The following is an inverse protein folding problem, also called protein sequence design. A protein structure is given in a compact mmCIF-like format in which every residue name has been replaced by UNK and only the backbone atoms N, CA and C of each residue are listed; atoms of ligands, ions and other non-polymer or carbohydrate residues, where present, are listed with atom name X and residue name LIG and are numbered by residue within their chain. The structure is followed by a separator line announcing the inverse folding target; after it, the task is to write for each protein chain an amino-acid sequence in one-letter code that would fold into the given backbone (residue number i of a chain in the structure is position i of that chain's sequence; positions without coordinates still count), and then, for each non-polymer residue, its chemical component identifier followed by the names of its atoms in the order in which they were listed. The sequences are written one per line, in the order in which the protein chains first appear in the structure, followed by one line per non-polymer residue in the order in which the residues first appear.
data_IF_627500202100
#
_entry.id   IF_627500202100
#
_cell.length_a   1.000
_cell.length_b   1.000
_cell.length_c   1.000
_cell.angle_alpha   90.00
_cell.angle_beta   90.00
_cell.angle_gamma   90.00
#
_symmetry.space_group_name_H-M   'P 1'
#
loop_
_entity.id
_entity.type
_entity.pdbx_description
1 polymer ?
#
# COMPACT_ATOMS: atom_id res chain seq x y z
N UNK A 1 -36.29 9.45 10.85
CA UNK A 1 -35.86 8.88 11.37
C UNK A 1 -34.48 9.28 11.35
N UNK A 2 -33.73 9.45 12.34
CA UNK A 2 -32.55 9.11 12.41
C UNK A 2 -31.75 7.63 12.55
N UNK A 3 -31.38 6.59 11.62
CA UNK A 3 -30.74 5.16 11.95
C UNK A 3 -29.56 5.02 12.84
N UNK A 4 -29.81 4.57 13.59
CA UNK A 4 -28.43 4.10 15.21
C UNK A 4 -27.42 2.72 14.37
N UNK A 5 -26.52 3.13 14.33
CA UNK A 5 -25.38 2.15 13.94
C UNK A 5 -24.08 1.93 14.97
N UNK A 6 -23.64 0.94 14.98
CA UNK A 6 -22.05 1.29 15.14
C UNK A 6 -21.02 0.49 14.50
N UNK A 7 -19.81 0.61 15.07
CA UNK A 7 -18.78 0.09 14.19
C UNK A 7 -17.53 -0.05 14.90
N UNK A 8 -16.15 -0.59 14.08
CA UNK A 8 -14.90 -0.77 14.89
C UNK A 8 -14.15 -0.10 14.03
N UNK A 9 -12.88 0.72 14.39
CA UNK A 9 -12.03 0.90 14.19
C UNK A 9 -10.99 0.14 14.75
N UNK A 10 -10.35 -0.26 13.12
CA UNK A 10 -8.81 -0.98 12.86
C UNK A 10 -8.38 -0.73 11.80
N UNK A 11 -7.24 -0.49 11.92
CA UNK A 11 -6.46 0.04 10.70
C UNK A 11 -5.94 -1.13 9.56
N UNK A 12 -6.02 -0.82 8.68
CA UNK A 12 -5.86 -2.25 7.89
C UNK A 12 -4.08 -3.04 8.11
N UNK A 13 -3.18 -2.43 8.34
CA UNK A 13 -2.28 -2.44 9.03
C UNK A 13 -2.32 -3.64 10.41
N UNK A 14 -3.24 -3.93 10.91
CA UNK A 14 -3.45 -4.23 12.35
C UNK A 14 -4.13 -5.99 11.89
N UNK A 15 -4.82 -6.24 10.37
CA UNK A 15 -5.00 -7.42 10.04
C UNK A 15 -3.59 -8.49 10.34
N UNK A 16 -4.34 -9.61 10.89
CA UNK A 16 -2.89 -10.58 10.67
C UNK A 16 -2.56 -10.89 9.42
N UNK A 17 -2.25 -10.78 8.40
CA UNK A 17 -1.74 -10.98 7.62
C UNK A 17 -0.24 -11.66 8.03
N UNK A 18 0.13 -12.88 6.77
CA UNK A 18 1.27 -13.70 7.24
C UNK A 18 2.38 -12.96 6.14
N UNK A 19 2.26 -11.63 5.85
CA UNK A 19 2.89 -11.05 5.11
C UNK A 19 3.72 -9.85 6.05
N UNK A 20 3.47 -9.79 7.13
CA UNK A 20 4.50 -9.37 8.21
C UNK A 20 3.93 -7.38 8.51
N UNK A 21 2.78 -7.52 8.09
CA UNK A 21 1.25 -6.37 7.97
C UNK A 21 0.51 -6.75 7.25
N UNK A 22 -0.90 -6.14 7.96
CA UNK A 22 -2.15 -6.10 7.19
C UNK A 22 -2.33 -5.61 5.83
N UNK A 23 -3.05 -6.13 5.15
CA UNK A 23 -2.89 -5.56 3.81
C UNK A 23 -4.65 -6.13 3.26
N UNK A 24 -4.70 -5.91 2.01
CA UNK A 24 -6.06 -5.45 1.47
C UNK A 24 -6.96 -7.25 0.53
N UNK A 25 -6.05 -8.08 1.42
CA UNK A 25 -6.56 -9.48 0.82
C UNK A 25 -6.99 -10.19 1.95
N UNK A 26 -7.23 -11.51 2.03
CA UNK A 26 -8.18 -12.12 2.11
C UNK A 26 -8.39 -11.92 4.30
N UNK A 27 -7.32 -11.16 4.76
CA UNK A 27 -7.81 -11.24 5.63
C UNK A 27 -8.53 -9.43 5.83
N UNK A 28 -8.86 -8.86 5.08
CA UNK A 28 -9.72 -7.89 5.03
C UNK A 28 -11.02 -8.07 4.36
N UNK A 29 -11.28 -9.27 3.73
CA UNK A 29 -12.65 -10.18 3.40
C UNK A 29 -13.13 -10.61 4.52
N UNK A 30 -12.85 -11.36 5.36
CA UNK A 30 -12.47 -12.11 6.48
C UNK A 30 -12.96 -10.89 7.73
N UNK A 31 -12.48 -9.90 8.09
CA UNK A 31 -12.84 -9.06 9.00
C UNK A 31 -14.05 -8.49 8.61
N UNK A 32 -14.38 -8.26 7.49
CA UNK A 32 -15.91 -7.46 6.48
C UNK A 32 -16.91 -8.79 6.85
N UNK A 33 -16.53 -9.77 6.71
CA UNK A 33 -17.51 -10.92 7.29
C UNK A 33 -17.51 -10.71 8.74
N UNK A 34 -16.66 -11.01 9.43
CA UNK A 34 -16.93 -10.55 10.83
C UNK A 34 -17.66 -9.51 11.49
N UNK A 35 -17.38 -8.36 10.23
CA UNK A 35 -18.37 -7.33 10.92
C UNK A 35 -19.48 -7.10 10.47
N UNK A 36 -20.11 -8.03 9.22
CA UNK A 36 -21.65 -8.19 8.82
C UNK A 36 -21.97 -9.29 9.84
N UNK A 37 -21.35 -10.44 10.34
CA UNK A 37 -21.87 -11.22 11.02
C UNK A 37 -22.22 -10.63 12.68
N UNK A 38 -21.34 -9.85 13.33
CA UNK A 38 -21.54 -9.08 14.93
C UNK A 38 -22.65 -7.67 14.52
N UNK A 39 -23.00 -7.64 13.42
CA UNK A 39 -23.88 -6.09 13.18
C UNK A 39 -23.38 -4.85 13.35
N UNK A 40 -21.82 -4.80 13.07
CA UNK A 40 -21.33 -3.43 12.77
C UNK A 40 -21.71 -2.94 11.42
N UNK A 41 -21.99 -2.08 11.63
CA UNK A 41 -22.36 -0.78 10.41
C UNK A 41 -21.44 0.35 9.61
N UNK A 42 -20.41 -0.26 10.69
CA UNK A 42 -18.99 0.94 10.15
C UNK A 42 -17.71 0.17 10.05
N UNK A 43 -16.48 0.40 9.65
CA UNK A 43 -14.77 0.04 9.24
C UNK A 43 -14.91 1.34 9.39
N UNK A 44 -13.79 2.12 10.87
CA UNK A 44 -13.33 2.85 10.36
C UNK A 44 -11.98 2.71 10.61
N UNK A 45 -11.02 3.63 9.60
CA UNK A 45 -9.76 3.25 9.30
C UNK A 45 -8.78 4.72 9.58
N UNK A 46 -7.76 4.56 9.82
CA UNK A 46 -6.38 5.68 9.79
C UNK A 46 -5.98 6.27 8.34
N UNK A 47 -5.76 7.59 8.02
CA UNK A 47 -5.48 7.32 6.62
C UNK A 47 -4.47 6.33 6.05
N UNK A 48 -5.05 6.17 4.85
CA UNK A 48 -4.20 5.33 3.98
C UNK A 48 -3.35 5.55 3.10
N UNK A 49 -2.91 6.78 3.35
CA UNK A 49 -1.93 7.15 2.16
C UNK A 49 -0.30 6.81 2.30
N UNK A 50 0.45 7.05 1.46
CA UNK A 50 1.77 6.16 1.90
C UNK A 50 2.81 6.94 3.23
N UNK A 51 3.22 5.99 4.00
CA UNK A 51 4.37 6.51 5.36
C UNK A 51 5.43 6.50 4.82
N UNK A 52 6.07 6.57 5.67
CA UNK A 52 7.16 7.05 5.05
C UNK A 52 8.61 7.20 6.99
N UNK A 53 9.60 5.79 6.69
CA UNK A 53 10.22 5.13 7.60
C UNK A 53 10.78 6.25 8.53
N UNK A 54 11.21 7.85 7.70
CA UNK A 54 12.04 8.75 8.63
C UNK A 54 11.26 9.21 9.29
N UNK A 55 9.36 9.21 9.24
CA UNK A 55 8.64 9.54 10.14
C UNK A 55 7.94 8.38 11.00
N UNK A 56 8.78 7.54 11.20
CA UNK A 56 7.62 6.28 11.98
C UNK A 56 6.87 5.38 11.37
N UNK A 57 6.85 5.92 10.40
CA UNK A 57 5.59 5.47 9.61
C UNK A 57 4.19 5.52 9.80
N UNK A 58 3.68 7.00 10.53
CA UNK A 58 2.97 7.41 11.06
C UNK A 58 2.09 8.03 9.14
N UNK A 59 0.49 7.57 9.72
CA UNK A 59 -0.12 7.45 8.67
C UNK A 59 -1.24 9.06 8.63
N UNK A 60 -0.70 9.78 9.28
CA UNK A 60 -0.47 11.33 9.39
C UNK A 60 0.31 11.82 9.17
N UNK A 61 1.49 11.64 8.24
CA UNK A 61 3.04 12.37 7.60
C UNK A 61 2.40 11.15 6.26
N UNK A 62 2.22 11.86 5.35
CA UNK A 62 2.16 11.62 3.62
C UNK A 62 3.36 12.37 3.26
N UNK A 63 3.52 11.44 1.94
CA UNK A 63 4.10 12.72 1.00
C UNK A 63 3.14 12.77 0.05
N UNK A 64 1.77 12.29 0.11
CA UNK A 64 0.68 12.55 -1.28
C UNK A 64 -0.73 12.41 -0.52
N UNK A 65 -1.74 13.48 -0.61
CA UNK A 65 -2.61 13.20 0.07
C UNK A 65 -3.89 12.30 -0.97
N UNK A 66 -3.28 12.00 -2.04
CA UNK A 66 -4.28 10.98 -3.00
C UNK A 66 -3.79 10.04 -3.30
N UNK A 67 -2.22 9.49 -3.08
CA UNK A 67 -1.73 8.07 -3.29
C UNK A 67 -2.22 7.15 -2.08
N UNK A 68 -2.01 6.11 -2.13
CA UNK A 68 -2.54 5.06 -1.19
C UNK A 68 -1.06 4.40 -0.83
N UNK A 69 -0.75 3.72 0.31
CA UNK A 69 0.04 3.15 0.55
C UNK A 69 0.51 1.69 0.11
N UNK A 70 1.29 1.79 -0.38
CA UNK A 70 1.51 0.07 -1.67
C UNK A 70 2.38 -0.97 -0.61
N UNK A 71 2.59 -0.58 0.31
CA UNK A 71 2.27 -1.61 1.59
C UNK A 71 0.83 -2.46 2.00
N UNK A 72 -0.27 -1.84 1.93
CA UNK A 72 -1.27 -2.36 2.00
C UNK A 72 -1.94 -3.56 0.68
N UNK A 73 -0.86 -3.51 -0.73
CA UNK A 73 -1.02 -4.40 -1.23
C UNK A 73 -1.06 -5.94 -1.13
N UNK A 74 -1.98 -6.68 -1.28
CA UNK A 74 -1.64 -8.06 -0.99
C UNK A 74 -0.93 -8.89 -1.78
N UNK A 75 0.49 -9.89 -1.08
CA UNK A 75 0.92 -10.75 -1.40
C UNK A 75 0.22 -11.75 -2.29
N UNK A 76 -0.80 -12.50 -1.92
CA UNK A 76 -1.52 -13.63 -1.97
C UNK A 76 -2.44 -13.31 -3.23
N UNK A 77 -3.50 -12.01 -3.19
CA UNK A 77 -4.02 -11.71 -4.21
C UNK A 77 -2.92 -11.67 -5.54
N UNK A 78 -1.91 -11.08 -5.43
CA UNK A 78 -1.08 -10.82 -6.80
C UNK A 78 -0.85 -12.42 -6.89
N UNK A 79 -0.76 -12.97 -6.26
CA UNK A 79 -0.71 -14.49 -7.19
C UNK A 79 -1.99 -15.04 -7.38
N UNK A 80 -3.07 -14.86 -7.12
CA UNK A 80 -3.58 -15.34 -7.17
C UNK A 80 -4.31 -14.14 -8.87
N UNK A 81 -3.82 -13.33 -9.11
CA UNK A 81 -4.09 -12.48 -10.75
C UNK A 81 -3.34 -12.80 -11.21
N UNK A 82 -1.99 -13.84 -11.53
CA UNK A 82 -0.98 -14.34 -11.88
C UNK A 82 0.55 -13.46 -12.23
N UNK A 83 0.66 -11.74 -10.75
CA UNK A 83 1.55 -11.20 -11.22
C UNK A 83 2.67 -11.77 -10.23
N UNK A 84 2.32 -12.50 -9.51
CA UNK A 84 3.61 -13.57 -8.52
C UNK A 84 3.00 -15.05 -8.66
N UNK A 85 4.38 -15.35 -8.36
CA UNK A 85 4.43 -17.36 -8.31
C UNK A 85 4.35 -17.06 -7.00
N UNK A 86 3.66 -18.38 -6.59
CA UNK A 86 3.65 -18.97 -5.00
C UNK A 86 5.07 -18.64 -4.88
N UNK A 87 6.05 -19.07 -5.33
CA UNK A 87 7.53 -19.23 -4.78
C UNK A 87 8.34 -18.13 -4.79
N UNK A 88 7.63 -16.79 -5.85
CA UNK A 88 8.24 -15.75 -5.19
C UNK A 88 7.64 -14.94 -3.50
N UNK A 89 6.33 -15.36 -3.01
CA UNK A 89 6.47 -14.96 -1.76
C UNK A 89 7.09 -15.82 -0.35
N UNK A 90 7.28 -17.13 -0.99
CA UNK A 90 7.86 -18.17 -0.18
C UNK A 90 9.57 -18.30 -0.26
N UNK A 91 10.38 -18.38 0.71
CA UNK A 91 9.96 -18.40 2.16
C UNK A 91 10.02 -17.01 2.39
N UNK A 92 8.80 -16.57 3.58
CA UNK A 92 8.73 -15.38 4.10
C UNK A 92 10.10 -15.08 4.92
N UNK A 93 10.52 -13.69 5.05
CA UNK A 93 11.45 -12.99 5.80
C UNK A 93 11.32 -13.56 7.36
N UNK A 94 11.99 -13.30 8.16
CA UNK A 94 11.48 -13.48 9.92
C UNK A 94 10.92 -12.08 10.37
N UNK A 95 9.06 -12.53 10.33
CA UNK A 95 8.01 -11.56 10.77
C UNK A 95 8.01 -11.57 12.05
N UNK A 96 8.00 -11.04 12.78
CA UNK A 96 7.55 -10.37 14.14
C UNK A 96 6.17 -10.81 14.57
N UNK A 97 5.39 -11.68 15.39
CA UNK A 97 4.05 -11.82 15.22
C UNK A 97 3.87 -10.66 16.60
N UNK A 98 2.34 -10.20 16.37
CA UNK A 98 1.30 -9.41 16.61
C UNK A 98 2.29 -7.53 16.13
N UNK A 99 3.30 -7.46 15.94
CA UNK A 99 3.71 -5.86 15.70
C UNK A 99 4.30 -5.84 13.91
N UNK A 100 4.31 -4.60 13.43
CA UNK A 100 4.72 -4.37 12.48
C UNK A 100 6.34 -3.83 12.44
N UNK A 101 7.34 -5.17 11.83
CA UNK A 101 8.73 -4.43 11.12
C UNK A 101 8.91 -4.14 9.78
N UNK A 102 8.58 -2.55 9.78
CA UNK A 102 8.03 -1.46 8.83
C UNK A 102 9.73 -1.80 7.77
N UNK A 103 10.78 -1.89 8.10
CA UNK A 103 12.05 -1.75 7.74
C UNK A 103 11.84 -3.37 6.81
N UNK A 104 11.82 -4.47 7.55
CA UNK A 104 12.09 -5.61 6.80
C UNK A 104 10.67 -5.91 5.93
N UNK A 105 9.34 -5.07 5.89
CA UNK A 105 8.11 -5.23 5.13
C UNK A 105 8.72 -4.59 4.29
N UNK A 106 8.71 -3.45 4.39
CA UNK A 106 8.94 -2.83 3.03
C UNK A 106 10.77 -3.12 1.96
N UNK A 107 11.51 -3.89 2.69
CA UNK A 107 12.11 -4.69 1.60
C UNK A 107 11.41 -5.66 0.87
N UNK A 108 11.17 -6.52 1.96
CA UNK A 108 9.78 -7.83 1.40
C UNK A 108 9.29 -7.42 0.08
N UNK A 109 8.63 -6.35 0.47
CA UNK A 109 7.57 -5.96 -0.81
C UNK A 109 7.80 -5.57 -1.71
N UNK A 110 9.34 -4.42 -1.64
CA UNK A 110 9.53 -3.72 -2.60
C UNK A 110 10.52 -4.93 -3.59
N UNK A 111 10.47 -6.01 -3.61
CA UNK A 111 11.15 -6.92 -4.04
C UNK A 111 10.45 -7.40 -4.69
N UNK A 112 8.93 -7.95 -4.33
CA UNK A 112 7.84 -8.51 -4.71
C UNK A 112 6.87 -7.71 -5.78
N UNK A 113 7.41 -6.26 -5.59
CA UNK A 113 6.41 -5.37 -6.35
C UNK A 113 7.67 -5.01 -8.08
N UNK A 114 8.92 -5.27 -7.64
CA UNK A 114 9.70 -5.49 -8.96
C UNK A 114 9.70 -6.46 -9.51
N UNK A 115 9.32 -7.56 -9.13
CA UNK A 115 9.47 -8.53 -9.89
C UNK A 115 7.61 -9.20 -10.27
N UNK A 116 6.95 -8.61 -9.94
CA UNK A 116 5.28 -8.32 -10.76
C UNK A 116 5.53 -7.19 -11.43
N UNK A 117 6.20 -6.30 -11.57
CA UNK A 117 5.94 -5.50 -12.50
C UNK A 117 7.23 -5.73 -13.68
N UNK A 118 8.30 -6.35 -13.46
CA UNK A 118 8.36 -6.71 -14.88
C UNK A 118 7.80 -8.24 -15.44
N UNK A 119 6.67 -8.95 -14.42
CA UNK A 119 5.79 -9.72 -15.72
C UNK A 119 4.94 -8.73 -16.00
N UNK A 120 4.18 -7.75 -15.10
CA UNK A 120 2.76 -6.69 -15.96
C UNK A 120 3.73 -6.03 -16.97
N UNK A 121 5.05 -5.15 -17.29
CA UNK A 121 5.24 -4.71 -17.99
C UNK A 121 5.24 -5.33 -19.62
N UNK A 122 5.72 -6.58 -20.03
CA UNK A 122 5.57 -7.53 -20.68
C UNK A 122 4.64 -7.70 -21.67
N UNK A 123 3.34 -7.46 -20.84
CA UNK A 123 1.71 -7.49 -21.55
C UNK A 123 0.84 -6.11 -21.54
N UNK A 124 0.43 -5.55 -22.25
CA UNK A 124 -0.52 -4.79 -22.85
C UNK A 124 -1.49 -4.78 -21.76
N UNK A 125 -1.63 -3.75 -20.79
CA UNK A 125 -2.90 -3.90 -19.95
C UNK A 125 -3.96 -2.62 -20.03
N UNK A 126 -5.03 -2.70 -20.50
CA UNK A 126 -5.74 -1.82 -21.01
C UNK A 126 -6.65 -1.23 -19.85
N UNK A 127 -6.00 -1.51 -18.94
CA UNK A 127 -6.89 -1.11 -17.29
C UNK A 127 -6.26 0.17 -16.63
N UNK A 128 -4.77 -0.51 -16.93
CA UNK A 128 -3.72 0.21 -16.27
C UNK A 128 -3.33 1.59 -17.04
N UNK A 129 -3.88 1.17 -18.12
CA UNK A 129 -3.69 2.61 -18.93
C UNK A 129 -4.71 3.71 -18.95
N UNK A 130 -5.83 2.91 -18.51
CA UNK A 130 -7.17 3.44 -18.38
C UNK A 130 -7.28 4.43 -17.29
N UNK A 131 -6.53 4.03 -16.12
CA UNK A 131 -6.39 4.32 -14.92
C UNK A 131 -5.06 5.55 -14.66
N UNK A 132 -4.26 5.18 -15.41
CA UNK A 132 -3.06 6.30 -15.53
C UNK A 132 -4.19 7.59 -16.73
N UNK A 133 -4.64 7.30 -17.35
CA UNK A 133 -5.48 8.55 -17.86
C UNK A 133 -6.27 8.91 -17.59
N UNK A 134 -7.19 8.53 -16.56
CA UNK A 134 -8.09 8.73 -15.81
C UNK A 134 -7.52 9.49 -14.57
N UNK A 135 -6.71 9.36 -13.80
CA UNK A 135 -5.96 9.89 -12.72
C UNK A 135 -4.89 10.88 -13.03
N UNK A 136 -4.00 11.11 -14.52
CA UNK A 136 -3.26 11.81 -14.73
C UNK A 136 -3.11 13.15 -14.13
N UNK A 137 -3.74 13.51 -13.26
CA UNK A 137 -3.99 14.97 -13.29
C UNK A 137 -3.10 15.07 -11.48
N UNK A 138 -2.91 13.77 -10.71
CA UNK A 138 -2.13 13.77 -9.66
C UNK A 138 -1.31 12.41 -9.74
N UNK A 139 -1.35 11.50 -10.82
CA UNK A 139 -0.52 10.31 -10.57
C UNK A 139 0.85 11.02 -11.56
N UNK A 140 0.75 11.74 -12.22
CA UNK A 140 1.76 12.06 -13.25
C UNK A 140 3.01 12.50 -12.02
N UNK A 141 2.64 13.94 -11.45
CA UNK A 141 3.29 14.58 -10.49
C UNK A 141 3.72 13.69 -9.08
N UNK A 142 3.18 12.86 -8.98
CA UNK A 142 3.35 11.87 -7.65
C UNK A 142 4.40 11.16 -8.07
N UNK A 143 4.47 10.37 -9.11
CA UNK A 143 4.62 9.44 -9.89
C UNK A 143 6.03 10.50 -9.99
N UNK A 144 6.48 10.97 -10.75
CA UNK A 144 7.42 11.69 -10.90
C UNK A 144 8.10 12.72 -9.41
N UNK A 145 7.59 12.34 -8.31
CA UNK A 145 8.09 12.91 -7.54
C UNK A 145 8.70 12.17 -6.64
N UNK A 146 7.87 10.82 -6.70
CA UNK A 146 8.73 9.84 -5.74
C UNK A 146 10.03 9.58 -6.69
N UNK A 147 10.44 9.45 -8.40
CA UNK A 147 11.14 8.95 -8.47
C UNK A 147 11.98 10.00 -8.46
N UNK A 148 11.91 11.40 -8.16
CA UNK A 148 13.33 12.52 -8.25
C UNK A 148 13.61 12.17 -6.49
N UNK A 149 12.40 11.57 -5.93
CA UNK A 149 12.74 11.80 -4.51
C UNK A 149 13.67 10.82 -3.87
N UNK A 150 13.72 9.62 -4.88
CA UNK A 150 14.31 8.78 -4.83
C UNK A 150 16.07 9.11 -5.78
N UNK A 151 16.00 9.44 -6.88
CA UNK A 151 16.98 9.68 -7.32
C UNK A 151 17.98 10.81 -6.32
N UNK A 152 17.82 11.69 -5.93
CA UNK A 152 18.08 12.66 -4.43
C UNK A 152 18.47 11.97 -3.51
N UNK A 153 18.19 10.74 -3.22
CA UNK A 153 18.05 9.90 -1.70
C UNK A 153 17.56 10.30 -1.18
N UNK A 154 16.78 10.87 -1.18
CA UNK A 154 15.58 10.85 -0.22
C UNK A 154 15.25 12.22 0.55
N UNK A 155 16.27 13.77 -0.17
CA UNK A 155 16.34 14.87 0.26
C UNK A 155 14.48 15.47 -0.23
N UNK A 156 14.39 16.23 0.58
CA UNK A 156 12.96 17.45 0.68
C UNK A 156 12.78 17.94 -0.68
N UNK A 157 12.07 18.18 -1.16
CA UNK A 157 11.92 18.94 -2.32
C UNK A 157 12.19 20.26 -2.28
N UNK A 158 12.11 20.94 -1.35
CA UNK A 158 12.71 22.07 -1.24
C UNK A 158 14.22 22.28 -1.42
N UNK A 159 14.59 21.16 -0.91
CA UNK A 159 16.47 21.42 -1.23
C UNK A 159 16.82 20.19 -2.73
N UNK A 160 15.90 20.11 -3.35
CA UNK A 160 16.69 19.90 -5.20
C UNK A 160 17.16 20.99 -5.88
N UNK A 161 17.74 20.52 -6.97
CA UNK A 161 18.43 21.91 -7.31
C UNK A 161 17.17 22.64 -8.17
N UNK A 162 17.57 23.84 -8.39
CA UNK A 162 16.63 24.95 -9.04
C UNK A 162 15.55 24.71 -10.15
N UNK A 163 16.34 23.97 -11.36
CA UNK A 163 15.67 23.36 -12.51
C UNK A 163 14.45 22.70 -12.07
N UNK A 164 14.88 21.81 -11.19
CA UNK A 164 13.84 20.72 -10.92
C UNK A 164 12.77 21.28 -9.75
N UNK A 165 13.03 22.09 -8.94
CA UNK A 165 12.18 22.51 -7.96
C UNK A 165 11.24 24.28 -8.60
N UNK A 166 11.48 24.89 -9.77
CA UNK A 166 10.90 25.47 -9.56
C UNK A 166 10.36 25.49 -11.15
#
# INVERSE_FOLDING_TARGET
MKIRRSGILLHITSLPSPYGIGDLGPWAYKFVDFLFETKQGFWQVLPLNPTDPAYDNSPYHSISALASNSLLISPELMVQEGLLNKTDIEPLPPLPKGKVDYDTVIAYKKRLFHLAYERFKKKKNYDYQRFCSENGYWLEDFSLFVSLKTHFQGKVWSKWPPEIRD
#
